data_IF_005727409598
#
_entry.id   IF_005727409598
#
_cell.length_a   1.000
_cell.length_b   1.000
_cell.length_c   1.000
_cell.angle_alpha   90.00
_cell.angle_beta   90.00
_cell.angle_gamma   90.00
#
_symmetry.space_group_name_H-M   'P 1'
#
loop_
_entity.id
_entity.type
_entity.pdbx_description
1 polymer ?
#
# COMPACT_ATOMS: atom_id res chain seq x y z
N UNK A 1 -5.08 -8.96 15.89
CA UNK A 1 -5.50 -8.39 14.69
C UNK A 1 -4.19 -7.22 14.62
N UNK A 2 -3.44 -7.14 13.49
CA UNK A 2 -2.62 -6.85 13.26
C UNK A 2 -2.49 -6.06 11.91
N UNK A 3 -2.23 -4.23 12.14
CA UNK A 3 -2.07 -3.31 11.22
C UNK A 3 -0.64 -3.01 10.42
N UNK A 4 -0.50 -2.77 9.74
CA UNK A 4 0.70 -2.12 9.29
C UNK A 4 0.04 -0.91 8.54
N UNK A 5 1.13 0.10 8.34
CA UNK A 5 1.69 1.07 7.95
C UNK A 5 2.79 1.24 7.11
N UNK A 6 2.96 1.40 5.78
CA UNK A 6 3.72 1.78 5.18
C UNK A 6 3.77 3.37 3.86
N UNK A 7 5.14 3.59 4.18
CA UNK A 7 5.68 4.67 3.63
C UNK A 7 5.76 4.77 2.36
N UNK A 8 5.63 5.60 1.31
CA UNK A 8 6.27 5.31 0.32
C UNK A 8 5.87 4.66 -0.67
N UNK A 9 4.65 4.06 -1.07
CA UNK A 9 4.47 2.44 -1.63
C UNK A 9 3.97 3.01 -2.99
N UNK A 10 4.29 4.10 -3.54
CA UNK A 10 4.20 4.00 -4.93
C UNK A 10 4.97 3.77 -5.73
N UNK A 11 6.31 3.24 -5.56
CA UNK A 11 6.85 2.57 -6.66
C UNK A 11 8.18 1.74 -5.89
N UNK A 12 9.06 1.14 -6.63
CA UNK A 12 9.88 0.51 -5.56
C UNK A 12 9.93 -0.78 -4.37
N UNK A 13 10.80 -0.34 -3.97
CA UNK A 13 11.04 -1.07 -2.61
C UNK A 13 9.42 -1.13 -1.48
N UNK A 14 8.55 0.10 -1.04
CA UNK A 14 7.50 0.44 -0.80
C UNK A 14 6.31 -0.67 -1.45
N UNK A 15 6.31 -0.66 -2.56
CA UNK A 15 5.18 -1.18 -3.27
C UNK A 15 5.60 -2.69 -3.44
N UNK A 16 6.93 -2.83 -3.42
CA UNK A 16 7.17 -4.73 -3.21
C UNK A 16 7.03 -5.21 -2.11
N UNK A 17 7.22 -4.89 -1.09
CA UNK A 17 6.60 -5.08 0.38
C UNK A 17 5.35 -4.62 0.76
N UNK A 18 4.45 -4.02 -0.27
CA UNK A 18 2.83 -4.23 -0.08
C UNK A 18 2.61 -6.00 -0.83
N UNK A 19 3.36 -5.69 -1.84
CA UNK A 19 2.73 -7.17 -2.79
C UNK A 19 3.36 -8.42 -1.98
N UNK A 20 4.57 -8.44 -1.32
CA UNK A 20 4.69 -9.44 -0.08
C UNK A 20 3.86 -10.06 0.83
N UNK A 21 3.45 -8.70 2.06
CA UNK A 21 2.89 -8.62 2.21
C UNK A 21 1.38 -8.69 2.56
N UNK A 22 0.60 -8.99 1.28
CA UNK A 22 -0.50 -9.22 0.71
C UNK A 22 -0.58 -11.13 -0.06
N UNK A 23 0.52 -11.45 -0.44
CA UNK A 23 1.09 -12.58 -0.66
C UNK A 23 1.17 -13.90 0.36
N UNK A 24 1.37 -12.77 1.60
CA UNK A 24 2.21 -13.62 2.90
C UNK A 24 0.65 -14.91 3.27
N UNK A 25 0.81 -16.04 3.63
CA UNK A 25 0.06 -17.10 4.49
C UNK A 25 -0.85 -16.27 5.03
N UNK A 26 0.20 -15.30 6.28
CA UNK A 26 -0.99 -14.60 7.44
C UNK A 26 -0.92 -12.96 6.92
N UNK A 27 -1.77 -12.16 5.72
CA UNK A 27 -1.54 -10.98 5.55
C UNK A 27 -2.18 -10.12 6.82
N UNK A 28 -1.51 -9.04 7.35
CA UNK A 28 -2.50 -7.78 7.91
C UNK A 28 -3.51 -7.88 8.00
N UNK A 29 -4.74 -7.43 8.64
CA UNK A 29 -5.69 -7.39 9.19
C UNK A 29 -6.04 -6.45 7.88
N UNK A 30 -5.39 -5.21 8.22
CA UNK A 30 -5.28 -3.87 7.51
C UNK A 30 -3.94 -3.30 7.14
N UNK A 31 -3.81 -3.23 5.39
CA UNK A 31 -2.62 -2.60 5.06
C UNK A 31 -2.74 -1.02 4.74
N UNK A 32 -2.11 -0.27 5.26
CA UNK A 32 -2.22 1.27 4.89
C UNK A 32 -0.88 1.29 3.88
N UNK A 33 -1.14 1.18 3.04
CA UNK A 33 0.21 1.99 1.76
C UNK A 33 -0.45 3.49 1.47
N UNK A 34 1.33 3.84 1.68
CA UNK A 34 0.74 5.31 1.18
C UNK A 34 1.73 6.10 0.09
N UNK A 35 0.70 7.37 -0.44
CA UNK A 35 2.07 7.54 -1.64
C UNK A 35 1.00 9.18 -1.35
N UNK A 36 2.16 9.82 -2.19
CA UNK A 36 2.37 11.47 -2.57
C UNK A 36 0.74 11.84 -3.20
N UNK A 37 0.73 11.22 -4.31
CA UNK A 37 -0.30 11.32 -5.33
C UNK A 37 -0.98 9.75 -5.79
N UNK A 38 -2.15 9.51 -4.83
CA UNK A 38 -2.98 8.20 -5.41
C UNK A 38 -3.31 8.11 -6.83
N UNK A 39 -3.62 8.88 -7.58
CA UNK A 39 -4.25 9.19 -8.90
C UNK A 39 -2.80 8.38 -9.64
N UNK A 40 -1.60 8.72 -9.63
CA UNK A 40 -0.11 8.58 -10.40
C UNK A 40 0.23 7.18 -9.89
N UNK A 41 -0.85 6.17 -8.64
CA UNK A 41 0.40 5.13 -8.14
C UNK A 41 -0.64 4.00 -9.07
N UNK A 42 -0.91 3.97 -10.24
CA UNK A 42 -1.46 2.99 -10.76
C UNK A 42 -1.46 1.75 -10.57
N UNK A 43 -0.39 0.94 -10.22
CA UNK A 43 0.24 -0.23 -9.99
C UNK A 43 -0.40 -0.47 -8.89
N UNK A 44 -0.26 0.60 -7.66
CA UNK A 44 -0.77 0.10 -5.93
C UNK A 44 -2.67 -0.10 -6.04
N UNK A 45 -2.93 1.04 -6.99
CA UNK A 45 -4.53 1.09 -7.47
C UNK A 45 -5.29 -0.39 -7.71
N UNK A 46 -4.10 -0.99 -8.78
CA UNK A 46 -4.35 -2.06 -9.37
C UNK A 46 -4.44 -3.04 -8.32
N UNK A 47 -3.79 -2.71 -7.38
CA UNK A 47 -3.53 -4.08 -6.14
C UNK A 47 -4.60 -3.54 -5.72
N UNK A 48 -4.84 -2.52 -4.91
CA UNK A 48 -5.91 -2.23 -4.27
C UNK A 48 -7.16 -2.44 -4.67
N UNK A 49 -7.55 -2.75 -5.82
CA UNK A 49 -8.86 -3.39 -6.75
C UNK A 49 -8.88 -4.92 -6.05
N UNK A 50 -8.16 -5.88 -6.07
CA UNK A 50 -8.41 -6.96 -5.55
C UNK A 50 -7.95 -7.53 -3.86
N UNK A 51 -7.58 -6.76 -3.34
CA UNK A 51 -7.57 -6.73 -1.94
C UNK A 51 -8.34 -5.82 -1.15
N UNK A 52 -9.30 -6.16 -0.46
CA UNK A 52 -10.09 -5.25 0.58
C UNK A 52 -9.42 -4.84 1.47
N UNK A 53 -8.49 -5.25 2.13
CA UNK A 53 -7.61 -5.26 3.63
C UNK A 53 -6.51 -3.84 2.90
N UNK A 54 -6.61 -3.74 1.67
CA UNK A 54 -5.37 -2.75 1.22
C UNK A 54 -5.95 -1.07 1.04
N UNK A 55 -5.92 -0.37 1.76
CA UNK A 55 -5.99 1.28 1.89
C UNK A 55 -4.87 1.88 1.76
N UNK A 56 -5.27 2.64 0.61
CA UNK A 56 -4.31 3.67 -0.10
C UNK A 56 -4.71 5.11 0.93
N UNK A 57 -3.83 5.52 1.56
CA UNK A 57 -3.64 6.77 2.27
C UNK A 57 -2.84 7.67 1.30
N UNK A 58 -3.27 8.89 1.08
CA UNK A 58 -2.41 10.48 0.56
C UNK A 58 -1.87 10.51 1.85
N UNK A 59 -0.24 10.36 1.54
CA UNK A 59 0.74 10.95 3.23
C UNK A 59 1.88 11.24 2.13
N UNK A 60 2.42 12.74 2.65
CA UNK A 60 3.80 13.09 2.57
C UNK A 60 3.59 14.75 1.93
N UNK A 61 4.53 15.36 2.69
CA UNK A 61 4.53 17.01 2.43
C UNK A 61 4.38 17.05 1.13
N UNK A 62 4.03 18.22 0.74
CA UNK A 62 4.33 19.05 -0.41
C UNK A 62 5.15 20.08 -0.04
N UNK A 63 6.57 19.49 -0.72
CA UNK A 63 8.29 20.54 -0.86
C UNK A 63 7.33 21.33 -1.72
#
# INVERSE_FOLDING_TARGET
MSSVFITGSNRGIGLEIVKQLLAHANPPAILFATCRNPDSATELQAIAKNHSNLKIIKFGTNS
#
